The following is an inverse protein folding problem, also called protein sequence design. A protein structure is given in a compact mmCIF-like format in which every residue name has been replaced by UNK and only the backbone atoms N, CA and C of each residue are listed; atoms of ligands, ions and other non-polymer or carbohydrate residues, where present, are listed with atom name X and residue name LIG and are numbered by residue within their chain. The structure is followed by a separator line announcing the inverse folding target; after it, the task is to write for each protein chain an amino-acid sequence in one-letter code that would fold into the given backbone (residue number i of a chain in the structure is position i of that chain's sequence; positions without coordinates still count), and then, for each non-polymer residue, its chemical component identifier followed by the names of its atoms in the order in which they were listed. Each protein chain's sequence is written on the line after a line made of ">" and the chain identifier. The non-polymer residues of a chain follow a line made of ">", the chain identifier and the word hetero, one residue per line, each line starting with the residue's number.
data_IF_685720820936
#
_entry.id   IF_685720820936
#
_cell.length_a   1.000
_cell.length_b   1.000
_cell.length_c   1.000
_cell.angle_alpha   90.00
_cell.angle_beta   90.00
_cell.angle_gamma   90.00
#
_symmetry.space_group_name_H-M   'P 1'
#
loop_
_entity.id
_entity.type
_entity.pdbx_description
1 polymer ?
#
# COMPACT_ATOMS: atom_id res chain seq x y z
N UNK A 1 -6.07 0.60 -10.46
CA UNK A 1 -5.55 1.10 -8.88
C UNK A 1 -4.14 0.88 -9.06
N UNK A 2 -3.33 0.14 -9.74
CA UNK A 2 -1.92 0.16 -9.57
C UNK A 2 -1.02 1.30 -10.70
N UNK A 3 -1.98 1.56 -11.53
CA UNK A 3 -1.17 2.74 -12.37
C UNK A 3 -1.67 4.19 -11.82
N UNK A 4 -2.84 4.62 -11.23
CA UNK A 4 -2.79 5.34 -10.02
C UNK A 4 -1.81 5.52 -8.79
N UNK A 5 -1.49 4.17 -8.50
CA UNK A 5 -0.29 4.34 -7.20
C UNK A 5 0.95 4.18 -7.66
N UNK A 6 1.26 4.13 -8.57
CA UNK A 6 2.71 4.88 -9.63
C UNK A 6 2.24 6.02 -10.25
N UNK A 7 0.88 6.47 -10.31
CA UNK A 7 1.22 7.48 -11.09
C UNK A 7 1.41 8.78 -9.37
N UNK A 8 0.38 8.35 -8.43
CA UNK A 8 0.76 9.36 -7.24
C UNK A 8 1.98 9.24 -6.79
N UNK A 9 2.52 7.96 -6.55
CA UNK A 9 3.87 8.20 -6.21
C UNK A 9 4.92 8.53 -7.07
N UNK A 10 4.73 9.09 -8.87
CA UNK A 10 5.63 9.99 -9.27
C UNK A 10 5.20 11.10 -8.97
N UNK A 11 4.33 11.61 -8.76
CA UNK A 11 3.94 13.09 -8.70
C UNK A 11 3.90 13.65 -6.92
N UNK A 12 3.83 13.06 -6.86
CA UNK A 12 5.04 13.12 -5.04
C UNK A 12 5.98 13.47 -4.89
N UNK A 13 6.76 12.14 -5.68
CA UNK A 13 8.42 12.75 -5.96
C UNK A 13 8.53 13.88 -6.43
N UNK A 14 8.04 13.99 -7.47
CA UNK A 14 7.72 15.38 -8.46
C UNK A 14 8.02 16.61 -7.66
N UNK A 15 6.75 16.62 -6.87
CA UNK A 15 6.89 17.69 -5.63
C UNK A 15 7.71 17.54 -4.65
N UNK A 16 8.49 16.44 -3.95
CA UNK A 16 9.41 16.59 -3.36
C UNK A 16 10.45 16.70 -3.56
N UNK A 17 11.30 16.31 -5.40
CA UNK A 17 12.38 16.70 -5.33
C UNK A 17 13.00 17.91 -6.32
N UNK A 18 12.18 18.79 -6.21
CA UNK A 18 11.81 19.94 -6.51
C UNK A 18 11.83 21.25 -5.94
N UNK A 19 11.71 22.48 -6.76
CA UNK A 19 11.54 23.71 -6.26
C UNK A 19 9.98 23.43 -6.33
N UNK A 20 9.67 23.37 -4.76
CA UNK A 20 8.37 23.96 -4.13
C UNK A 20 7.25 24.18 -4.34
N UNK A 21 7.52 24.72 -5.02
CA UNK A 21 6.03 26.47 -5.95
C UNK A 21 4.76 25.58 -5.89
N UNK A 22 4.68 24.64 -5.80
CA UNK A 22 3.38 23.71 -5.71
C UNK A 22 2.98 24.17 -4.17
N UNK A 23 3.58 24.88 -3.39
CA UNK A 23 3.36 25.19 -2.04
C UNK A 23 2.17 26.54 -2.30
N UNK A 24 2.51 27.35 -2.96
CA UNK A 24 2.17 28.66 -3.54
C UNK A 24 1.71 28.59 -4.84
N UNK A 25 1.22 27.59 -5.78
CA UNK A 25 0.61 28.08 -6.98
C UNK A 25 0.34 26.48 -7.27
N UNK A 26 -0.56 25.80 -7.95
CA UNK A 26 -1.07 24.61 -7.76
C UNK A 26 -0.32 24.26 -9.19
N UNK A 27 0.55 23.32 -9.34
CA UNK A 27 1.70 23.37 -10.23
C UNK A 27 0.88 22.19 -10.71
N UNK A 28 1.49 21.49 -12.64
CA UNK A 28 0.78 20.66 -13.03
C UNK A 28 1.24 19.21 -11.98
N UNK A 29 2.53 18.73 -11.42
CA UNK A 29 2.91 17.72 -10.75
C UNK A 29 1.58 17.60 -9.38
N UNK A 30 1.28 18.95 -8.69
CA UNK A 30 0.43 19.01 -7.78
C UNK A 30 -0.70 18.60 -8.41
N UNK A 31 -1.56 19.27 -9.08
CA UNK A 31 -3.15 19.15 -9.79
C UNK A 31 -2.82 17.54 -10.36
N UNK A 32 -1.87 16.60 -10.92
CA UNK A 32 -1.91 15.26 -10.75
C UNK A 32 -1.93 14.85 -10.02
N UNK A 33 -1.23 15.02 -8.49
CA UNK A 33 -0.92 14.41 -7.47
C UNK A 33 -2.61 14.22 -6.39
N UNK A 34 -3.24 15.72 -6.43
CA UNK A 34 -4.48 15.56 -6.41
C UNK A 34 -5.28 14.85 -6.75
N UNK A 35 -5.29 14.58 -8.03
CA UNK A 35 -6.20 14.23 -8.73
C UNK A 35 -6.04 12.60 -8.75
N UNK A 36 -5.25 12.13 -8.81
CA UNK A 36 -4.48 10.73 -8.25
C UNK A 36 -4.95 10.34 -6.86
N UNK A 37 -4.51 11.26 -5.96
CA UNK A 37 -5.06 10.37 -4.18
C UNK A 37 -6.47 10.76 -4.69
N UNK A 38 -7.32 11.42 -5.04
CA UNK A 38 -8.89 11.19 -5.20
C UNK A 38 -9.59 10.53 -5.50
N UNK A 39 -8.72 10.10 -6.63
CA UNK A 39 -9.75 8.87 -6.97
C UNK A 39 -9.30 7.71 -6.30
N UNK A 40 -8.07 7.76 -5.27
CA UNK A 40 -7.66 6.37 -4.80
C UNK A 40 -8.48 6.39 -3.96
N UNK A 41 -9.11 7.69 -2.94
CA UNK A 41 -9.82 7.64 -1.79
C UNK A 41 -11.00 7.22 -2.28
N UNK A 42 -11.83 7.63 -3.47
CA UNK A 42 -12.64 7.05 -3.77
C UNK A 42 -12.80 5.54 -3.85
N UNK A 43 -12.11 5.14 -4.33
CA UNK A 43 -11.74 3.40 -4.07
C UNK A 43 -11.82 3.04 -3.24
N UNK A 44 -11.00 3.76 -1.70
CA UNK A 44 -10.93 3.39 -0.54
C UNK A 44 -12.30 3.06 0.04
N UNK A 45 -12.64 4.69 0.07
CA UNK A 45 -14.24 4.85 0.43
C UNK A 45 -15.13 3.84 -0.04
N UNK A 46 -15.16 3.64 -1.23
CA UNK A 46 -16.04 2.08 -1.53
C UNK A 46 -16.20 1.03 -0.79
N UNK A 47 -14.86 0.61 -0.77
CA UNK A 47 -13.91 -0.66 -0.39
C UNK A 47 -14.39 -0.71 0.93
N UNK A 48 -13.58 0.38 2.11
CA UNK A 48 -14.89 0.66 2.88
C UNK A 48 -15.82 0.44 3.66
N UNK A 49 -16.89 0.71 2.81
CA UNK A 49 -18.76 0.89 2.87
C UNK A 49 -18.96 -0.38 2.38
N UNK A 50 -18.48 -1.23 1.65
CA UNK A 50 -18.39 -2.84 1.76
C UNK A 50 -18.00 -3.88 2.47
N UNK A 51 -16.46 -3.48 3.23
CA UNK A 51 -16.34 -4.17 4.67
C UNK A 51 -17.43 -3.32 6.12
N UNK A 52 -17.92 -2.23 5.98
CA UNK A 52 -18.79 -2.25 7.10
C UNK A 52 -20.04 -3.32 6.97
N UNK A 53 -20.01 -3.01 5.72
CA UNK A 53 -21.60 -4.03 4.76
C UNK A 53 -21.36 -5.30 5.70
N UNK A 54 -20.15 -6.13 4.79
CA UNK A 54 -19.96 -7.48 5.38
C UNK A 54 -19.84 -7.37 6.81
N UNK A 55 -18.71 -6.97 7.81
CA UNK A 55 -19.16 -6.66 9.14
C UNK A 55 -20.46 -6.84 9.66
N UNK A 56 -21.43 -5.80 9.66
CA UNK A 56 -22.55 -6.23 9.59
C UNK A 56 -23.17 -7.41 9.65
N UNK A 57 -23.29 -7.81 8.76
CA UNK A 57 -23.38 -9.49 8.15
C UNK A 57 -22.45 -10.40 9.00
N UNK A 58 -22.08 -9.96 9.75
CA UNK A 58 -20.80 -11.34 10.30
C UNK A 58 -21.59 -11.54 11.32
N UNK A 59 -21.72 -12.90 11.84
CA UNK A 59 -21.93 -13.27 13.01
C UNK A 59 -20.48 -13.34 14.06
N UNK A 60 -20.45 -12.94 15.53
CA UNK A 60 -19.47 -12.16 16.24
C UNK A 60 -18.64 -14.04 16.74
N UNK A 61 -18.61 -15.34 15.88
CA UNK A 61 -17.85 -16.27 15.86
C UNK A 61 -16.82 -15.86 15.73
N UNK A 62 -15.59 -16.69 16.58
CA UNK A 62 -14.72 -16.46 16.86
C UNK A 62 -13.64 -17.39 15.42
N UNK A 63 -14.11 -17.93 14.46
CA UNK A 63 -13.55 -18.60 13.52
C UNK A 63 -13.31 -17.52 12.13
N UNK A 64 -14.40 -16.17 12.36
CA UNK A 64 -14.30 -15.56 11.47
C UNK A 64 -13.07 -14.55 11.43
N UNK A 65 -12.45 -14.46 12.66
CA UNK A 65 -11.47 -13.34 13.69
C UNK A 65 -10.10 -13.76 12.36
N UNK A 66 -10.10 -14.87 12.19
CA UNK A 66 -8.97 -15.43 11.54
C UNK A 66 -8.28 -14.58 10.44
N UNK A 67 -9.69 -14.37 9.55
CA UNK A 67 -9.81 -13.63 7.96
C UNK A 67 -10.02 -12.15 8.11
N UNK A 68 -9.32 -11.51 9.22
CA UNK A 68 -9.67 -10.17 9.19
C UNK A 68 -8.73 -9.24 7.94
N UNK A 69 -9.11 -8.71 7.48
CA UNK A 69 -7.58 -7.75 6.28
C UNK A 69 -7.86 -6.62 7.16
N UNK A 70 -6.73 -5.71 6.62
CA UNK A 70 -6.19 -4.64 8.13
C UNK A 70 -7.71 -3.44 8.09
N UNK A 71 -8.70 -2.98 6.97
CA UNK A 71 -9.37 -2.38 7.03
C UNK A 71 -10.32 -2.96 8.55
N UNK A 72 -10.75 -4.57 7.87
CA UNK A 72 -11.60 -4.89 9.19
C UNK A 72 -10.90 -4.73 10.55
N UNK A 73 -9.49 -4.81 10.91
CA UNK A 73 -8.90 -5.16 12.14
C UNK A 73 -8.91 -3.55 12.41
N UNK A 74 -8.74 -2.69 11.79
CA UNK A 74 -9.00 -0.85 12.15
C UNK A 74 -10.10 -0.96 12.51
N UNK A 75 -11.34 -1.65 12.09
CA UNK A 75 -12.72 -1.06 12.42
C UNK A 75 -13.18 -1.80 13.66
N UNK A 76 -12.23 -2.78 14.08
CA UNK A 76 -13.07 -3.71 15.16
C UNK A 76 -12.24 -3.36 16.43
N UNK A 77 -10.94 -3.37 16.20
CA UNK A 77 -9.66 -3.24 17.19
C UNK A 77 -9.67 -1.75 17.52
N UNK A 78 -9.39 -1.31 16.74
CA UNK A 78 -9.28 0.42 17.36
C UNK A 78 -9.89 1.20 17.13
N UNK A 79 -11.10 1.25 16.45
CA UNK A 79 -12.61 1.90 16.48
C UNK A 79 -12.22 3.56 15.94
N UNK A 80 -11.16 3.48 14.67
CA UNK A 80 -10.83 4.66 14.01
C UNK A 80 -11.48 4.89 13.22
N UNK A 81 -11.91 6.23 12.94
CA UNK A 81 -12.87 7.26 12.00
C UNK A 81 -12.59 6.24 10.73
N UNK A 82 -13.79 6.54 9.83
CA UNK A 82 -13.83 6.28 8.30
C UNK A 82 -12.32 7.14 7.90
N UNK A 83 -11.95 8.38 7.59
CA UNK A 83 -11.09 8.94 7.31
C UNK A 83 -9.80 8.59 7.80
N UNK A 84 -9.41 8.24 9.12
CA UNK A 84 -8.33 7.98 9.71
C UNK A 84 -7.75 6.52 9.14
N UNK A 85 -8.99 5.78 8.72
CA UNK A 85 -8.79 4.70 8.02
C UNK A 85 -8.06 4.60 6.47
N UNK A 86 -9.12 5.27 6.06
CA UNK A 86 -8.50 5.72 4.36
C UNK A 86 -7.25 6.20 4.61
N UNK A 87 -6.96 7.46 5.10
CA UNK A 87 -5.90 7.95 5.45
C UNK A 87 -4.76 7.11 5.59
N UNK A 88 -4.54 6.19 6.40
CA UNK A 88 -3.58 5.33 6.66
C UNK A 88 -3.12 4.09 6.07
N UNK A 89 -4.50 3.35 4.94
CA UNK A 89 -4.33 2.46 4.17
C UNK A 89 -3.74 3.67 3.00
N UNK A 90 -4.39 4.43 2.64
CA UNK A 90 -3.65 5.38 1.41
C UNK A 90 -2.61 5.55 1.77
N UNK A 91 -1.47 6.23 2.98
CA UNK A 91 -0.43 6.00 3.28
C UNK A 91 0.93 5.14 3.01
N UNK A 92 -0.29 3.65 3.56
CA UNK A 92 0.56 2.46 2.99
C UNK A 92 0.98 2.13 1.96
N UNK A 93 -0.36 2.21 1.11
CA UNK A 93 -0.34 1.86 -0.68
C UNK A 93 0.67 2.52 -1.22
N UNK A 94 0.74 4.42 -1.07
CA UNK A 94 1.28 5.20 -1.84
C UNK A 94 3.01 4.46 -1.73
N UNK A 95 3.57 4.83 -0.14
CA UNK A 95 4.65 4.49 0.48
C UNK A 95 5.10 3.13 0.22
N UNK A 96 4.19 2.01 0.54
CA UNK A 96 4.52 0.51 0.67
C UNK A 96 4.75 0.22 -0.84
N UNK A 97 3.75 0.31 -2.08
CA UNK A 97 4.15 -0.24 -3.16
C UNK A 97 5.35 -0.32 -3.79
N UNK A 98 5.91 1.23 -3.38
CA UNK A 98 7.16 1.80 -4.24
C UNK A 98 8.69 1.33 -3.97
N UNK A 99 8.29 1.10 -2.40
CA UNK A 99 9.34 0.91 -1.57
C UNK A 99 10.06 -0.86 -1.61
N UNK A 100 8.71 -1.76 -1.59
CA UNK A 100 8.74 -3.00 -1.34
C UNK A 100 9.30 -3.51 -3.09
N UNK A 101 8.82 -2.99 -3.87
CA UNK A 101 8.96 -3.15 -5.41
C UNK A 101 10.41 -2.85 -6.12
N UNK A 102 11.02 -1.64 -5.67
CA UNK A 102 12.33 -1.75 -5.65
C UNK A 102 13.20 -2.43 -4.65
N UNK A 103 12.88 -2.76 -3.43
CA UNK A 103 13.88 -3.56 -2.63
C UNK A 103 14.23 -5.25 -3.02
N UNK A 104 12.22 -5.61 -3.47
CA UNK A 104 12.54 -6.78 -4.31
C UNK A 104 13.31 -7.22 -5.49
N UNK A 105 13.16 -5.81 -6.54
CA UNK A 105 13.51 -5.95 -7.13
C UNK A 105 15.34 -5.48 -7.43
N UNK A 106 15.73 -5.25 -6.49
CA UNK A 106 17.47 -4.52 -5.87
C UNK A 106 17.36 -6.31 -5.78
N UNK A 107 16.93 -6.97 -4.35
CA UNK A 107 17.34 -8.25 -4.27
C UNK A 107 17.39 -9.15 -5.26
N UNK A 108 16.33 -9.72 -6.26
CA UNK A 108 16.44 -10.49 -6.85
C UNK A 108 17.81 -10.04 -7.87
N UNK A 109 17.71 -8.90 -8.14
CA UNK A 109 19.10 -8.58 -9.33
C UNK A 109 20.65 -8.51 -8.84
N UNK A 110 20.88 -8.54 -7.63
CA UNK A 110 21.84 -9.20 -6.74
C UNK A 110 21.69 -10.15 -6.89
N UNK A 111 21.08 -10.90 -6.26
CA UNK A 111 20.93 -12.79 -6.32
C UNK A 111 21.06 -13.38 -7.47
N UNK A 112 20.79 -12.54 -8.83
CA UNK A 112 21.09 -13.09 -10.04
C UNK A 112 22.48 -12.86 -10.52
N UNK A 113 23.24 -11.55 -10.21
CA UNK A 113 24.48 -11.78 -10.25
C UNK A 113 25.45 -12.08 -9.58
N UNK A 114 25.35 -12.78 -8.14
CA UNK A 114 26.04 -13.33 -7.01
C UNK A 114 25.34 -15.09 -7.08
N UNK A 115 26.33 -16.10 -7.60
CA UNK A 115 25.63 -17.18 -7.96
C UNK A 115 26.24 -17.95 -6.56
N UNK A 116 26.75 -17.63 -5.55
CA UNK A 116 27.49 -18.08 -4.41
C UNK A 116 26.27 -17.46 -3.04
N UNK A 117 25.55 -16.21 -3.38
CA UNK A 117 24.58 -16.19 -2.45
C UNK A 117 23.11 -16.60 -2.92
N UNK A 118 22.90 -17.11 -4.13
CA UNK A 118 21.64 -17.71 -4.98
C UNK A 118 21.96 -19.19 -4.34
N UNK A 119 23.30 -19.82 -4.82
CA UNK A 119 22.96 -21.36 -3.96
C UNK A 119 23.23 -21.54 -2.37
N UNK A 120 23.49 -20.45 -1.98
CA UNK A 120 23.30 -20.42 -0.17
C UNK A 120 21.84 -20.31 -0.16
N UNK A 121 20.99 -19.65 -0.27
CA UNK A 121 20.31 -19.18 -0.35
C UNK A 121 18.84 -20.09 -0.54
N UNK A 122 19.20 -21.28 -1.79
CA UNK A 122 18.54 -22.56 -1.84
C UNK A 122 18.66 -23.57 -1.08
N UNK A 123 19.83 -23.44 -0.43
CA UNK A 123 19.88 -24.24 0.45
C UNK A 123 19.57 -24.06 1.82
N UNK A 124 19.70 -23.05 2.78
CA UNK A 124 19.21 -22.54 3.58
C UNK A 124 16.92 -22.57 3.16
N UNK A 125 16.72 -22.47 2.13
CA UNK A 125 15.35 -22.81 1.40
C UNK A 125 14.93 -24.31 2.01
N UNK A 126 15.61 -24.99 1.06
CA UNK A 126 15.89 -26.08 0.94
C UNK A 126 15.85 -27.26 2.80
N UNK A 127 16.45 -26.77 3.59
CA UNK A 127 16.60 -27.28 4.57
C UNK A 127 15.55 -26.80 5.19
N UNK A 128 14.22 -25.76 5.30
CA UNK A 128 13.33 -25.82 6.23
C UNK A 128 12.33 -26.11 5.29
N UNK A 129 11.90 -26.28 4.04
CA UNK A 129 10.84 -26.41 3.23
C UNK A 129 11.33 -28.48 2.92
N UNK A 130 10.02 -29.57 3.61
CA UNK A 130 9.83 -30.63 3.33
C UNK A 130 10.10 -31.05 1.77
#
# INVERSE_FOLDING_TARGET
>A
MLNLLIEASQALRNCESGLQFWRIWPTFSWTKLTSAIDMLEGLLCRNLRLTYIKLSKMNKNAKDAKRLCLMDAMIIKEKLTSDEIITTVLDLLIVGVTSVSNSAGFAIYHLAKTPRAQTRLLREIQQFLP
#
